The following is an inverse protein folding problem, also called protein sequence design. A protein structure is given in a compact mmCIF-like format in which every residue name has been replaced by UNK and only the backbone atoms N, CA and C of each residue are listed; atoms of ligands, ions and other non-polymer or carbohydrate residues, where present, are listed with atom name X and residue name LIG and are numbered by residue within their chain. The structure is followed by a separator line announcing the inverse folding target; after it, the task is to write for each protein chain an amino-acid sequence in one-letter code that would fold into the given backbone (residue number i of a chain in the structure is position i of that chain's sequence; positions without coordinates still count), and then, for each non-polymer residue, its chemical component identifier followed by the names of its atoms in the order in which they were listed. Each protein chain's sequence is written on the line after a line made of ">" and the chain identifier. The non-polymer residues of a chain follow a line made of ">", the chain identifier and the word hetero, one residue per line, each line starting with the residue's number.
data_IF_065400692973
#
_entry.id   IF_065400692973
#
_cell.length_a   1.000
_cell.length_b   1.000
_cell.length_c   1.000
_cell.angle_alpha   90.00
_cell.angle_beta   90.00
_cell.angle_gamma   90.00
#
_symmetry.space_group_name_H-M   'P 1'
#
loop_
_entity.id
_entity.type
_entity.pdbx_description
1 polymer ?
#
# COMPACT_ATOMS: atom_id res chain seq x y z
N UNK A 1 -12.39 2.96 18.86
CA UNK A 1 -11.49 3.76 18.79
C UNK A 1 -10.68 3.88 17.36
N UNK A 2 -10.33 4.82 16.29
CA UNK A 2 -10.13 4.82 15.16
C UNK A 2 -8.79 5.18 14.92
N UNK A 3 -8.47 6.27 15.71
CA UNK A 3 -7.39 7.48 15.54
C UNK A 3 -6.19 6.81 16.91
N UNK A 4 -5.02 6.95 16.70
CA UNK A 4 -4.14 7.27 17.53
C UNK A 4 -3.42 8.54 16.93
N UNK A 5 -3.29 9.19 18.02
CA UNK A 5 -1.99 10.61 18.01
C UNK A 5 -0.96 10.55 18.71
N UNK A 6 0.53 10.39 17.71
CA UNK A 6 1.63 10.45 18.12
C UNK A 6 2.03 11.71 18.97
N UNK A 7 2.39 11.07 20.14
CA UNK A 7 2.80 12.76 21.51
C UNK A 7 4.27 12.90 21.25
N UNK A 8 5.28 13.37 22.26
CA UNK A 8 6.34 14.01 21.47
C UNK A 8 7.10 12.81 22.45
N UNK A 9 6.89 12.21 23.49
CA UNK A 9 7.15 11.00 23.85
C UNK A 9 7.32 9.29 22.91
N UNK A 10 6.19 9.76 22.63
CA UNK A 10 6.27 8.41 21.56
C UNK A 10 6.73 8.95 19.79
N UNK A 11 6.71 10.02 19.83
CA UNK A 11 7.58 10.61 18.68
C UNK A 11 8.88 10.41 18.87
N UNK A 12 9.56 11.16 20.50
CA UNK A 12 11.38 10.28 20.30
C UNK A 12 11.73 9.46 20.50
N UNK A 13 10.38 8.45 20.79
CA UNK A 13 10.79 6.59 20.65
C UNK A 13 10.62 6.18 19.42
N UNK A 14 9.80 6.71 18.68
CA UNK A 14 10.13 6.02 17.14
C UNK A 14 10.78 6.96 16.42
N UNK A 15 11.65 7.76 16.62
CA UNK A 15 12.84 8.25 15.81
C UNK A 15 12.48 8.95 14.51
N UNK A 16 13.16 8.28 13.63
CA UNK A 16 13.15 9.38 12.39
C UNK A 16 11.90 8.36 11.72
N UNK A 17 10.73 8.91 11.43
CA UNK A 17 9.56 8.54 10.50
C UNK A 17 9.36 8.91 9.36
N UNK A 18 10.50 9.11 8.58
CA UNK A 18 10.47 9.34 6.99
C UNK A 18 10.62 7.88 6.30
N UNK A 19 11.08 7.17 6.63
CA UNK A 19 11.07 6.01 6.21
C UNK A 19 10.21 4.64 6.60
N UNK A 20 9.74 4.00 5.31
CA UNK A 20 8.62 2.35 6.43
C UNK A 20 10.05 1.94 7.81
N UNK A 21 8.49 1.68 8.38
CA UNK A 21 8.89 1.00 9.76
C UNK A 21 8.14 -0.57 9.90
N UNK A 22 7.86 -1.24 10.84
CA UNK A 22 7.53 -2.19 11.56
C UNK A 22 7.02 -1.77 13.08
N UNK A 23 6.18 -2.06 13.75
CA UNK A 23 5.54 -1.68 15.22
C UNK A 23 5.59 -3.15 15.26
N UNK A 24 6.16 -3.76 16.36
CA UNK A 24 6.15 -5.13 16.70
C UNK A 24 5.24 -5.33 18.44
N UNK A 25 4.84 -6.56 18.63
CA UNK A 25 4.51 -6.78 20.32
C UNK A 25 6.13 -7.14 21.13
N UNK A 26 5.33 -7.60 22.35
CA UNK A 26 6.62 -7.89 23.50
C UNK A 26 7.38 -9.06 22.75
N UNK A 27 6.02 -9.87 22.43
CA UNK A 27 6.78 -11.15 21.58
C UNK A 27 7.94 -11.30 20.29
N UNK A 28 7.83 -10.39 20.01
CA UNK A 28 8.18 -9.87 18.29
C UNK A 28 7.76 -10.39 17.66
N UNK A 29 6.18 -9.91 17.67
CA UNK A 29 5.49 -10.29 16.38
C UNK A 29 5.02 -8.80 15.96
N UNK A 30 4.47 -8.43 14.40
CA UNK A 30 4.79 -7.50 13.66
C UNK A 30 3.16 -7.31 13.97
N UNK A 31 2.89 -6.24 14.47
CA UNK A 31 1.62 -5.37 14.97
C UNK A 31 1.19 -4.44 13.55
N UNK A 32 1.84 -4.04 13.04
CA UNK A 32 2.19 -2.81 12.20
C UNK A 32 3.05 -2.73 11.05
N UNK A 33 2.57 -2.48 9.82
CA UNK A 33 3.67 -1.75 9.09
C UNK A 33 3.10 -0.57 8.46
N UNK A 34 4.20 0.05 8.83
CA UNK A 34 3.54 1.96 8.18
C UNK A 34 4.83 2.25 7.69
N UNK A 35 3.99 2.78 6.68
CA UNK A 35 4.46 3.47 5.76
C UNK A 35 4.03 4.99 5.99
N UNK A 36 5.05 6.24 6.19
CA UNK A 36 5.25 7.36 5.92
C UNK A 36 4.19 8.00 5.32
N UNK A 37 3.07 9.00 4.78
CA UNK A 37 2.05 9.89 4.35
C UNK A 37 3.49 10.32 3.85
N UNK A 38 3.34 10.79 2.05
CA UNK A 38 3.71 11.26 1.24
C UNK A 38 3.53 12.64 1.55
N UNK A 39 4.17 13.75 1.68
CA UNK A 39 3.45 15.17 1.92
C UNK A 39 2.65 15.19 0.50
N UNK A 40 1.59 15.22 0.92
CA UNK A 40 0.82 15.81 -0.58
C UNK A 40 1.10 16.72 -1.88
N UNK A 41 2.37 17.97 -0.78
CA UNK A 41 2.97 18.67 -2.14
C UNK A 41 3.70 18.11 -2.94
N UNK A 42 3.99 16.66 -2.24
CA UNK A 42 4.89 16.41 -4.23
C UNK A 42 4.32 15.95 -5.16
N UNK A 43 2.61 15.72 -4.78
CA UNK A 43 1.88 15.09 -6.00
C UNK A 43 0.91 16.27 -6.79
N UNK A 44 0.84 17.55 -6.03
CA UNK A 44 -0.04 18.41 -5.95
C UNK A 44 0.36 19.27 -7.08
N UNK A 45 -0.59 19.24 -8.20
CA UNK A 45 0.20 20.06 -9.93
C UNK A 45 0.87 18.81 -10.49
N UNK A 46 0.57 17.80 -9.94
CA UNK A 46 1.24 16.84 -11.13
C UNK A 46 0.03 16.23 -12.12
N UNK A 47 0.60 16.93 -13.74
CA UNK A 47 -0.59 16.46 -14.50
C UNK A 47 -0.53 14.97 -14.48
N UNK A 48 -1.55 14.08 -14.38
CA UNK A 48 -1.18 12.44 -15.24
C UNK A 48 -1.08 12.48 -16.10
N UNK A 49 -1.71 13.71 -17.27
CA UNK A 49 -1.32 13.26 -19.22
C UNK A 49 -2.18 12.83 -19.10
N UNK A 50 -3.10 12.12 -18.71
CA UNK A 50 -4.30 11.35 -18.95
C UNK A 50 -5.48 12.27 -18.91
N UNK A 51 -6.09 12.27 -19.76
CA UNK A 51 -7.61 13.19 -19.97
C UNK A 51 -8.50 12.62 -19.00
N UNK A 52 -9.41 13.60 -18.61
CA UNK A 52 -10.24 12.72 -17.54
C UNK A 52 -11.62 11.99 -17.67
N UNK A 53 -11.53 12.10 -19.11
CA UNK A 53 -12.56 11.42 -19.87
C UNK A 53 -11.99 10.00 -20.28
N UNK A 54 -11.04 9.49 -20.24
CA UNK A 54 -10.10 8.38 -20.33
C UNK A 54 -10.03 7.84 -18.90
N UNK A 55 -10.05 8.20 -17.71
CA UNK A 55 -10.18 7.94 -16.37
C UNK A 55 -11.13 7.36 -16.24
N UNK A 56 -12.39 7.96 -16.33
CA UNK A 56 -13.70 7.91 -16.19
C UNK A 56 -14.25 6.43 -16.85
N UNK A 57 -13.54 6.52 -18.23
CA UNK A 57 -13.95 5.21 -19.23
C UNK A 57 -13.38 4.11 -18.34
N UNK A 58 -11.98 3.98 -18.03
CA UNK A 58 -11.25 3.23 -17.06
C UNK A 58 -11.70 2.26 -16.08
N UNK A 59 -12.88 3.36 -15.01
CA UNK A 59 -13.17 3.50 -13.94
C UNK A 59 -14.33 2.14 -14.13
N UNK A 60 -15.33 3.23 -15.07
CA UNK A 60 -16.21 2.64 -15.55
C UNK A 60 -16.68 1.07 -16.48
N UNK A 61 -15.35 0.91 -16.94
CA UNK A 61 -14.57 -0.39 -17.21
C UNK A 61 -14.22 -1.39 -16.62
N UNK A 62 -14.44 -1.24 -15.41
CA UNK A 62 -14.16 -2.05 -14.05
C UNK A 62 -12.66 -2.76 -14.80
N UNK A 63 -11.57 -1.90 -14.20
CA UNK A 63 -10.14 -2.29 -14.19
C UNK A 63 -10.09 -3.55 -13.75
N UNK A 64 -8.74 -4.62 -14.49
CA UNK A 64 -8.02 -5.67 -13.96
C UNK A 64 -8.94 -7.03 -13.53
N UNK A 65 -8.56 -8.34 -14.33
CA UNK A 65 -9.17 -9.67 -13.39
C UNK A 65 -8.68 -9.58 -12.44
N UNK A 66 -10.06 -9.94 -11.53
CA UNK A 66 -9.71 -10.53 -10.10
C UNK A 66 -8.46 -11.22 -9.19
N UNK A 67 -7.87 -10.22 -8.70
CA UNK A 67 -6.64 -11.09 -7.85
C UNK A 67 -6.51 -12.88 -8.30
N UNK A 68 -7.76 -13.75 -7.49
CA UNK A 68 -8.16 -15.21 -7.80
C UNK A 68 -8.28 -15.61 -8.93
N UNK A 69 -8.45 -15.00 -10.41
CA UNK A 69 -8.20 -15.30 -11.32
C UNK A 69 -6.42 -14.88 -11.59
N UNK A 70 -5.82 -14.41 -11.23
CA UNK A 70 -4.54 -14.13 -11.51
C UNK A 70 -3.62 -15.68 -10.92
N UNK A 71 -4.04 -15.45 -9.75
CA UNK A 71 -3.17 -16.58 -8.93
C UNK A 71 -3.60 -17.89 -9.67
N UNK A 72 -4.89 -18.23 -9.85
CA UNK A 72 -5.39 -19.34 -10.87
C UNK A 72 -4.68 -19.40 -11.91
N UNK A 73 -4.22 -18.24 -12.91
CA UNK A 73 -4.10 -18.75 -14.07
C UNK A 73 -2.06 -18.77 -14.07
N UNK A 74 -1.60 -18.33 -12.76
CA UNK A 74 -0.32 -18.38 -12.22
C UNK A 74 0.02 -19.85 -11.49
N UNK A 75 -1.04 -20.35 -11.32
CA UNK A 75 -0.93 -21.75 -10.27
C UNK A 75 -0.81 -22.76 -11.66
N UNK A 76 -1.74 -22.72 -12.43
CA UNK A 76 -1.60 -23.38 -13.85
C UNK A 76 -0.58 -23.51 -14.35
N UNK A 77 0.41 -22.15 -14.57
CA UNK A 77 1.03 -22.19 -15.50
C UNK A 77 2.61 -22.27 -15.07
N UNK A 78 2.28 -22.36 -13.45
CA UNK A 78 3.89 -22.99 -12.78
C UNK A 78 3.54 -23.57 -12.09
N UNK A 79 2.89 -24.23 -11.52
CA UNK A 79 2.57 -25.41 -10.64
C UNK A 79 2.27 -26.85 -11.12
N UNK A 80 3.07 -27.09 -12.48
CA UNK A 80 3.55 -28.11 -13.00
C UNK A 80 5.08 -28.46 -13.02
N UNK A 81 5.94 -27.75 -12.44
CA UNK A 81 7.16 -27.66 -12.24
C UNK A 81 7.56 -27.89 -10.72
N UNK A 82 7.25 -28.97 -9.92
CA UNK A 82 8.02 -29.83 -9.14
C UNK A 82 7.99 -31.44 -8.87
N UNK A 83 8.69 -32.04 -8.32
CA UNK A 83 9.15 -33.09 -9.10
C UNK A 83 8.30 -34.16 -8.93
#
# INVERSE_FOLDING_TARGET
>A
MDRVVLDAELREKLGDLSTPFHIFDETGRVVLFVTPADSKSLYEGMDSGIPSEEIQRRIAAGGGRPLKAILADLAAKYGEASP
#
